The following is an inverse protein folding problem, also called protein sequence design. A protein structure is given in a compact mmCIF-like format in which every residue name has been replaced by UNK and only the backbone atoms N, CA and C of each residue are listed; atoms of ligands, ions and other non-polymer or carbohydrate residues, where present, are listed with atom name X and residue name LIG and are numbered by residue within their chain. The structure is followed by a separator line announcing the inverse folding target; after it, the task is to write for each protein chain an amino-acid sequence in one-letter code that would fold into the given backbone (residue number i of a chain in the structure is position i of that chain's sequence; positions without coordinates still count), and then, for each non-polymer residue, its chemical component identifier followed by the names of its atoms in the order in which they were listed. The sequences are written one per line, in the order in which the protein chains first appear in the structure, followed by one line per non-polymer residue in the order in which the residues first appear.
data_IF_126410345335
#
_entry.id   IF_126410345335
#
_cell.length_a   1.000
_cell.length_b   1.000
_cell.length_c   1.000
_cell.angle_alpha   90.00
_cell.angle_beta   90.00
_cell.angle_gamma   90.00
#
_symmetry.space_group_name_H-M   'P 1'
#
loop_
_entity.id
_entity.type
_entity.pdbx_description
1 polymer ?
#
# COMPACT_ATOMS: atom_id res chain seq x y z
N UNK A 1 -2.18 4.19 -15.20
CA UNK A 1 -2.18 3.86 -14.67
C UNK A 1 -3.18 3.77 -13.33
N UNK A 2 -3.88 2.60 -12.85
CA UNK A 2 -4.89 3.00 -11.60
C UNK A 2 -4.53 3.34 -10.56
N UNK A 3 -5.26 4.01 -9.80
CA UNK A 3 -4.84 4.84 -8.35
C UNK A 3 -6.11 5.03 -7.46
N UNK A 4 -5.51 4.55 -6.30
CA UNK A 4 -6.50 4.74 -5.06
C UNK A 4 -7.49 6.27 -5.16
N UNK A 5 -8.48 6.86 -5.17
CA UNK A 5 -8.92 7.78 -4.73
C UNK A 5 -8.80 8.52 -3.37
N UNK A 6 -9.21 9.85 -3.08
CA UNK A 6 -8.73 10.63 -2.24
C UNK A 6 -7.11 10.89 -2.02
N UNK A 7 -6.35 10.76 -3.40
CA UNK A 7 -5.12 10.87 -3.64
C UNK A 7 -4.80 11.75 -4.69
N UNK A 8 -4.10 12.80 -4.00
CA UNK A 8 -3.70 14.14 -5.45
C UNK A 8 -1.96 13.85 -5.41
N UNK A 9 -1.66 13.78 -6.58
CA UNK A 9 -0.27 13.59 -7.11
C UNK A 9 0.57 14.48 -7.42
N UNK A 10 -0.16 15.93 -7.91
CA UNK A 10 0.53 17.31 -7.69
C UNK A 10 1.06 17.41 -6.41
N UNK A 11 2.21 17.32 -6.38
CA UNK A 11 3.17 17.69 -4.81
C UNK A 11 3.79 19.19 -4.95
N UNK A 12 2.53 20.11 -4.05
CA UNK A 12 3.49 21.72 -3.98
C UNK A 12 4.67 21.61 -3.12
N UNK A 13 5.63 22.69 -3.48
CA UNK A 13 6.85 22.93 -2.62
C UNK A 13 6.71 22.94 -1.21
N UNK A 14 5.38 23.43 -0.62
CA UNK A 14 5.01 23.42 0.98
C UNK A 14 5.56 21.93 1.08
N UNK A 15 4.65 21.05 0.52
CA UNK A 15 4.04 19.88 0.98
C UNK A 15 5.18 18.95 0.72
N UNK A 16 6.48 19.38 -0.57
CA UNK A 16 7.49 18.53 -0.19
C UNK A 16 8.78 19.05 1.22
N UNK A 17 8.44 19.99 1.57
CA UNK A 17 9.10 21.21 2.83
C UNK A 17 8.51 19.92 4.11
N UNK A 18 6.89 20.05 4.38
CA UNK A 18 6.29 19.16 5.22
C UNK A 18 6.76 17.64 5.09
N UNK A 19 6.59 16.93 3.98
CA UNK A 19 7.24 15.44 3.83
C UNK A 19 8.83 15.25 4.19
N UNK A 20 10.00 16.47 4.10
CA UNK A 20 10.79 16.30 4.39
C UNK A 20 11.03 16.68 5.98
N UNK A 21 10.35 17.26 6.68
CA UNK A 21 10.64 17.34 7.86
C UNK A 21 10.33 16.00 9.05
N UNK A 22 9.57 15.15 8.05
CA UNK A 22 9.20 14.00 8.98
C UNK A 22 10.87 12.97 8.73
N UNK A 23 11.46 12.23 9.64
CA UNK A 23 12.65 11.75 9.96
C UNK A 23 12.36 10.56 9.09
N UNK A 24 11.22 9.86 9.34
CA UNK A 24 11.69 8.67 9.33
C UNK A 24 11.29 7.97 7.51
N UNK A 25 11.66 8.80 7.10
CA UNK A 25 11.85 8.35 5.53
C UNK A 25 12.92 9.36 4.69
N UNK A 26 14.34 9.41 5.25
CA UNK A 26 15.22 9.63 4.69
C UNK A 26 16.16 9.57 3.58
N UNK A 27 15.56 8.86 2.96
CA UNK A 27 16.17 7.95 1.74
C UNK A 27 14.73 8.65 0.50
N UNK A 28 13.76 9.82 0.91
CA UNK A 28 13.09 9.49 0.12
C UNK A 28 12.61 10.74 0.14
N UNK A 29 12.83 12.14 -0.24
CA UNK A 29 13.05 13.81 -0.22
C UNK A 29 11.49 14.26 -0.96
N UNK A 30 11.10 13.63 -1.30
CA UNK A 30 9.84 13.32 -2.03
C UNK A 30 8.46 13.07 -1.82
N UNK A 31 7.36 13.18 -1.37
CA UNK A 31 6.13 11.85 -0.88
C UNK A 31 5.23 12.04 -2.71
N UNK A 32 5.13 10.12 -2.21
CA UNK A 32 5.13 9.52 -3.67
C UNK A 32 3.53 10.54 -4.20
N UNK A 33 2.82 10.86 -3.34
CA UNK A 33 1.34 12.05 -3.63
C UNK A 33 0.81 12.40 -2.25
N UNK A 34 -0.19 13.24 -2.15
CA UNK A 34 -0.91 13.72 -1.37
C UNK A 34 -2.13 13.39 -0.50
N UNK A 35 -2.28 13.07 0.63
CA UNK A 35 -3.81 11.96 0.79
C UNK A 35 -4.69 13.30 1.25
N UNK A 36 -5.82 13.71 0.71
CA UNK A 36 -6.64 15.18 1.05
C UNK A 36 -8.22 14.57 1.23
N UNK A 37 -8.90 13.33 0.99
CA UNK A 37 -10.11 13.39 1.51
C UNK A 37 -10.20 11.21 1.58
N UNK A 38 -11.20 10.98 2.05
CA UNK A 38 -11.70 9.55 2.37
C UNK A 38 -10.63 8.63 1.55
N UNK A 39 -9.61 7.94 1.84
CA UNK A 39 -8.98 6.64 0.76
C UNK A 39 -10.48 6.04 0.17
N UNK A 40 -10.50 6.22 -0.97
CA UNK A 40 -11.61 5.13 -2.01
C UNK A 40 -10.72 4.63 -3.04
N UNK A 41 -11.35 3.16 -3.63
CA UNK A 41 -10.74 2.58 -4.52
C UNK A 41 -10.32 2.75 -5.79
N UNK A 42 -11.07 4.33 -5.94
CA UNK A 42 -10.98 5.22 -7.16
C UNK A 42 -10.82 4.77 -8.49
N UNK A 43 -9.72 4.89 -9.16
CA UNK A 43 -9.33 4.12 -10.41
C UNK A 43 -8.81 3.00 -10.40
N UNK A 44 -8.47 2.14 -9.22
CA UNK A 44 -7.21 1.19 -8.90
C UNK A 44 -7.81 -0.25 -9.04
N UNK A 45 -7.41 -0.95 -9.69
CA UNK A 45 -7.78 -2.16 -10.01
C UNK A 45 -7.19 -3.27 -10.32
N UNK A 46 -6.59 -4.06 -9.20
CA UNK A 46 -5.80 -5.19 -8.77
C UNK A 46 -6.72 -6.15 -9.72
N UNK A 47 -8.27 -6.48 -9.73
CA UNK A 47 -8.13 -7.96 -10.37
C UNK A 47 -7.60 -7.71 -11.74
N UNK A 48 -8.07 -6.42 -12.67
CA UNK A 48 -7.46 -6.15 -13.75
C UNK A 48 -5.95 -6.74 -13.92
N UNK A 49 -5.43 -5.90 -13.40
CA UNK A 49 -3.60 -5.80 -13.62
C UNK A 49 -3.75 -6.93 -13.24
N UNK A 50 -4.06 -8.13 -12.03
CA UNK A 50 -3.85 -9.73 -12.02
C UNK A 50 -4.05 -10.55 -13.17
N UNK A 51 -5.25 -10.58 -13.76
CA UNK A 51 -5.62 -11.15 -14.98
C UNK A 51 -4.61 -10.91 -15.88
N UNK A 52 -3.86 -9.54 -16.30
CA UNK A 52 -3.29 -9.50 -16.88
C UNK A 52 -1.89 -10.06 -16.83
N UNK A 53 -1.52 -10.05 -15.71
CA UNK A 53 -0.30 -10.90 -15.19
C UNK A 53 0.03 -12.47 -15.72
N UNK A 54 -1.37 -12.77 -15.23
CA UNK A 54 -1.95 -14.08 -14.82
C UNK A 54 -1.83 -14.73 -16.91
N UNK A 55 -2.13 -13.80 -17.42
CA UNK A 55 -2.04 -14.55 -19.04
C UNK A 55 -0.76 -14.38 -19.63
N UNK A 56 0.66 -13.91 -18.90
CA UNK A 56 1.65 -14.13 -19.88
C UNK A 56 2.51 -15.11 -18.86
N UNK A 57 2.11 -15.17 -17.55
CA UNK A 57 3.27 -15.99 -16.28
C UNK A 57 3.52 -17.34 -17.24
N UNK A 58 2.39 -18.06 -17.50
CA UNK A 58 2.80 -19.42 -18.15
C UNK A 58 2.47 -20.63 -17.08
N UNK A 59 2.75 -20.27 -16.30
CA UNK A 59 2.33 -20.58 -14.44
C UNK A 59 1.57 -20.14 -13.48
N UNK A 60 2.02 -20.97 -12.45
CA UNK A 60 1.26 -20.48 -11.24
C UNK A 60 1.99 -18.93 -10.89
N UNK A 61 0.75 -17.99 -10.58
CA UNK A 61 0.92 -16.50 -10.81
C UNK A 61 1.15 -16.34 -8.75
N UNK A 62 2.84 -15.90 -8.61
CA UNK A 62 2.35 -14.72 -7.35
C UNK A 62 2.06 -13.28 -7.66
N UNK A 63 1.07 -12.84 -7.16
CA UNK A 63 1.23 -11.51 -7.61
C UNK A 63 1.18 -10.36 -6.01
N UNK A 64 2.41 -9.73 -6.11
CA UNK A 64 2.79 -8.94 -5.66
C UNK A 64 1.87 -7.24 -4.94
N UNK A 65 1.52 -7.38 -3.92
CA UNK A 65 1.47 -5.21 -3.82
C UNK A 65 2.10 -5.47 -2.11
N UNK A 66 2.13 -4.15 -2.90
CA UNK A 66 2.54 -3.13 -1.68
C UNK A 66 2.18 -2.84 -0.26
N UNK A 67 2.75 -3.27 0.95
CA UNK A 67 1.88 -3.16 2.18
C UNK A 67 1.45 -2.01 2.29
N UNK A 68 0.17 -2.09 2.75
CA UNK A 68 -0.22 -0.79 3.46
C UNK A 68 0.29 0.63 4.14
N UNK A 69 1.21 -0.34 5.57
CA UNK A 69 2.25 0.52 6.00
C UNK A 69 3.02 0.84 5.33
N UNK A 70 3.79 0.36 4.58
CA UNK A 70 4.66 1.19 3.46
C UNK A 70 4.17 2.10 2.42
N UNK A 71 3.36 2.09 1.86
CA UNK A 71 2.35 3.05 1.28
C UNK A 71 2.53 4.67 2.02
N UNK A 72 1.42 4.32 3.35
CA UNK A 72 1.52 5.14 4.53
C UNK A 72 2.44 5.91 4.50
N UNK A 73 3.78 5.31 5.04
CA UNK A 73 4.88 6.35 4.92
C UNK A 73 5.51 7.14 3.90
N UNK A 74 5.08 6.66 2.40
CA UNK A 74 5.45 7.33 1.57
C UNK A 74 4.53 8.34 0.85
N UNK A 75 3.05 8.69 1.79
CA UNK A 75 2.44 9.23 1.07
C UNK A 75 2.08 10.37 2.31
N UNK A 76 2.01 11.91 2.17
CA UNK A 76 1.98 13.08 3.00
C UNK A 76 0.40 13.18 3.29
N UNK A 77 0.76 13.21 4.22
CA UNK A 77 -0.83 13.05 4.73
C UNK A 77 -1.67 14.12 5.16
N UNK A 78 -2.45 14.55 4.61
CA UNK A 78 -3.48 16.33 4.92
C UNK A 78 -4.87 15.92 5.50
N UNK A 79 -5.17 14.49 5.66
CA UNK A 79 -6.93 14.32 5.54
C UNK A 79 -6.77 12.94 7.45
N UNK A 80 -6.33 12.15 7.56
CA UNK A 80 -6.37 11.08 8.67
C UNK A 80 -5.78 12.23 9.57
N UNK A 81 -4.23 12.78 9.58
CA UNK A 81 -4.02 13.22 10.70
C UNK A 81 -3.31 12.63 11.36
N UNK A 82 -2.62 11.06 11.10
CA UNK A 82 -1.71 10.02 11.81
C UNK A 82 -1.44 8.88 11.49
N UNK A 83 -0.47 7.84 11.50
CA UNK A 83 -0.18 7.22 10.28
C UNK A 83 -1.29 5.56 10.32
N UNK A 84 -2.09 5.31 11.78
CA UNK A 84 -2.70 4.46 11.53
C UNK A 84 -3.79 4.34 11.02
N UNK A 85 -4.51 5.85 11.33
CA UNK A 85 -5.30 5.54 10.27
C UNK A 85 -5.96 5.49 9.04
N UNK A 86 -4.37 6.51 8.47
CA UNK A 86 -4.11 6.25 7.27
C UNK A 86 -3.66 4.57 6.77
N UNK A 87 -2.81 3.88 7.55
CA UNK A 87 -2.33 2.81 7.22
C UNK A 87 -3.74 1.47 7.24
N UNK A 88 -4.88 2.08 7.91
CA UNK A 88 -5.62 0.91 7.99
C UNK A 88 -6.74 0.71 6.97
N UNK A 89 -6.79 2.63 6.66
CA UNK A 89 -7.95 2.74 5.76
C UNK A 89 -7.50 2.14 4.30
N UNK A 90 -5.94 2.45 4.04
CA UNK A 90 -5.73 1.76 2.82
C UNK A 90 -5.43 0.32 2.79
N UNK A 91 -5.27 -0.35 3.91
CA UNK A 91 -5.93 -2.06 4.09
C UNK A 91 -7.16 -1.63 3.61
N UNK A 92 -8.21 -1.60 4.38
CA UNK A 92 -9.40 -1.79 4.44
C UNK A 92 -9.89 -1.84 2.54
N UNK A 93 -9.55 -0.44 2.18
CA UNK A 93 -10.12 -0.38 0.31
C UNK A 93 -9.11 -1.18 -0.14
N UNK A 94 -7.76 -1.72 0.20
CA UNK A 94 -7.41 -2.78 -1.01
C UNK A 94 -7.95 -4.12 -0.66
N UNK A 95 -8.02 -4.48 0.21
CA UNK A 95 -9.13 -5.64 0.61
C UNK A 95 -10.20 -5.73 0.44
N UNK A 96 -10.87 -4.76 -0.41
CA UNK A 96 -12.21 -5.35 -1.04
C UNK A 96 -11.26 -5.76 -2.62
N UNK A 97 -10.74 -5.37 -2.88
CA UNK A 97 -9.71 -5.52 -4.63
C UNK A 97 -9.30 -6.89 -4.14
N UNK A 98 -8.51 -7.39 -3.08
CA UNK A 98 -7.96 -8.63 -3.01
C UNK A 98 -8.90 -9.75 -2.72
N UNK A 99 -10.17 -9.75 -2.55
CA UNK A 99 -11.05 -10.34 -2.47
C UNK A 99 -11.47 -11.47 -4.10
N UNK A 100 -10.88 -10.49 -4.81
CA UNK A 100 -11.41 -10.64 -5.86
C UNK A 100 -9.90 -11.40 -7.25
N UNK A 101 -8.56 -11.51 -6.61
CA UNK A 101 -7.42 -12.36 -7.05
C UNK A 101 -7.49 -13.45 -7.75
N UNK A 102 -7.66 -13.86 -8.81
CA UNK A 102 -7.52 -14.99 -9.56
C UNK A 102 -5.85 -15.45 -9.60
N UNK A 103 -4.94 -15.42 -8.20
CA UNK A 103 -3.61 -16.16 -8.94
C UNK A 103 -3.34 -17.29 -7.63
N UNK A 104 -2.46 -17.75 -8.09
CA UNK A 104 -1.96 -18.79 -6.86
C UNK A 104 -1.74 -18.64 -5.62
N UNK A 105 -1.04 -16.99 -5.66
CA UNK A 105 -0.45 -16.78 -4.63
C UNK A 105 -0.54 -15.35 -4.29
N UNK A 106 -1.17 -13.92 -3.15
CA UNK A 106 -0.96 -12.98 -3.10
C UNK A 106 0.33 -12.89 -2.08
N UNK A 107 1.30 -12.09 -2.58
CA UNK A 107 2.24 -11.47 -1.62
C UNK A 107 2.10 -10.56 -1.19
N UNK A 108 2.18 -9.94 0.17
CA UNK A 108 2.15 -8.37 0.45
C UNK A 108 3.93 -8.11 0.92
N UNK A 109 4.44 -7.07 0.26
CA UNK A 109 5.82 -6.53 0.15
C UNK A 109 5.78 -5.48 1.26
N UNK A 110 7.07 -5.49 2.62
CA UNK A 110 6.69 -4.60 3.50
C UNK A 110 8.73 -4.52 3.47
N UNK A 111 8.79 -3.13 3.29
CA UNK A 111 10.35 -2.83 3.04
C UNK A 111 10.43 -1.53 3.90
N UNK A 112 9.75 -1.01 5.01
CA UNK A 112 10.03 -0.12 6.32
C UNK A 112 10.01 -0.76 7.40
N UNK A 113 9.16 -1.54 7.74
CA UNK A 113 9.36 -2.08 9.20
C UNK A 113 10.97 -2.82 9.48
N UNK A 114 11.73 -2.87 9.02
CA UNK A 114 12.77 -3.89 9.21
C UNK A 114 13.66 -2.55 10.07
N UNK A 115 13.57 -0.95 9.28
CA UNK A 115 13.93 0.17 9.82
C UNK A 115 13.35 0.55 10.99
N UNK A 116 11.93 0.41 11.12
CA UNK A 116 10.58 0.75 12.15
C UNK A 116 10.05 -0.31 12.70
N UNK A 117 11.14 -0.89 13.49
CA UNK A 117 10.46 -2.44 13.88
C UNK A 117 9.14 -2.70 14.84
N UNK A 118 8.89 -0.74 15.99
CA UNK A 118 8.37 -0.52 16.69
C UNK A 118 6.63 -0.80 16.75
N UNK A 119 6.76 -0.01 14.94
CA UNK A 119 5.09 -0.47 14.34
C UNK A 119 5.30 -1.32 13.93
N UNK A 120 5.74 -2.95 14.38
CA UNK A 120 5.54 -3.91 13.55
C UNK A 120 4.01 -4.72 14.32
N UNK A 121 2.91 -3.99 15.12
CA UNK A 121 2.06 -4.29 15.66
C UNK A 121 1.26 -3.78 14.56
N UNK A 122 1.36 -2.62 14.07
CA UNK A 122 0.41 -1.41 12.65
C UNK A 122 0.50 -2.24 11.71
N UNK A 123 1.66 -2.82 11.26
CA UNK A 123 2.32 -3.03 9.87
C UNK A 123 1.00 -4.81 9.68
N UNK A 124 1.55 -5.44 11.14
CA UNK A 124 1.06 -6.86 11.07
C UNK A 124 -0.60 -6.79 10.75
N UNK A 125 -1.38 -6.11 11.80
CA UNK A 125 -2.89 -5.70 11.18
C UNK A 125 -3.23 -5.60 9.71
N UNK A 126 -2.26 -4.50 9.14
CA UNK A 126 -3.08 -3.91 7.89
C UNK A 126 -2.36 -5.14 7.05
N UNK A 127 -1.41 -6.09 6.96
CA UNK A 127 -0.86 -6.83 6.26
C UNK A 127 -2.31 -8.23 6.53
N UNK A 128 -2.61 -8.47 7.34
CA UNK A 128 -3.10 -9.20 7.87
C UNK A 128 -4.71 -8.99 7.19
N UNK A 129 -4.92 -7.68 7.17
CA UNK A 129 -6.66 -7.12 6.28
C UNK A 129 -6.26 -7.84 5.02
N UNK A 130 -5.52 -7.74 4.24
CA UNK A 130 -5.06 -8.08 2.85
C UNK A 130 -5.40 -9.38 2.66
N UNK A 131 -4.54 -10.13 3.18
CA UNK A 131 -4.23 -11.56 3.40
C UNK A 131 -5.47 -12.82 3.69
N UNK A 132 -5.97 -11.95 4.83
CA UNK A 132 -7.33 -12.43 5.23
C UNK A 132 -8.14 -12.44 4.24
N UNK A 133 -8.43 -11.21 3.18
CA UNK A 133 -8.87 -11.38 2.05
C UNK A 133 -8.36 -11.95 0.86
N UNK A 134 -7.49 -12.92 0.86
CA UNK A 134 -7.10 -13.04 -0.57
C UNK A 134 -7.38 -14.41 -0.25
N UNK A 135 -7.65 -15.06 -1.33
CA UNK A 135 -8.55 -16.53 -1.47
C UNK A 135 -7.95 -17.64 -1.79
N UNK A 136 -6.40 -17.80 -2.17
CA UNK A 136 -5.87 -18.46 -2.14
C UNK A 136 -4.07 -18.34 -1.24
N UNK A 137 -3.15 -18.71 -1.54
CA UNK A 137 -1.81 -18.65 -1.01
C UNK A 137 -1.42 -16.96 -0.56
N UNK A 138 -1.01 -17.53 0.21
CA UNK A 138 -0.61 -16.06 1.31
C UNK A 138 1.15 -15.88 1.55
N UNK A 139 1.72 -14.87 1.16
CA UNK A 139 2.94 -14.32 1.63
C UNK A 139 3.09 -13.33 1.99
N UNK A 140 3.92 -12.92 2.67
CA UNK A 140 5.06 -11.74 3.10
C UNK A 140 6.43 -11.40 2.44
N UNK A 141 6.67 -10.65 2.64
CA UNK A 141 8.31 -10.28 1.83
C UNK A 141 8.73 -9.19 3.19
N UNK A 142 9.40 -9.40 3.69
CA UNK A 142 10.54 -8.17 4.45
C UNK A 142 11.57 -8.31 3.94
N UNK A 143 11.96 -6.52 3.18
CA UNK A 143 13.54 -6.75 2.95
C UNK A 143 14.39 -6.62 4.46
N UNK A 144 15.68 -6.61 3.94
CA UNK A 144 16.72 -6.76 5.01
C UNK A 144 17.94 -6.98 4.61
#
# INVERSE_FOLDING_TARGET
MHRLGGIRREVGRQEVAAFRARSEMGFRSRPAAVVTDPITEGTLNLPLDCERAARVAGGPLKFTLTSPYMLARTLLDEHYGNLEALTLALADTMAVQVRELDCACVQVDEANIPGNPADGPLAAEAINRLLDAAPRGKAVHFCF
#
